data_IF_013454800779
#
_entry.id   IF_013454800779
#
_cell.length_a   1.000
_cell.length_b   1.000
_cell.length_c   1.000
_cell.angle_alpha   90.00
_cell.angle_beta   90.00
_cell.angle_gamma   90.00
#
_symmetry.space_group_name_H-M   'P 1'
#
loop_
_entity.id
_entity.type
_entity.pdbx_description
1 polymer ?
#
# COMPACT_ATOMS: atom_id res chain seq x y z
N UNK A 1 8.11 -10.46 5.40
CA UNK A 1 7.56 -10.70 4.39
C UNK A 1 7.30 -9.35 3.29
N UNK A 2 6.86 -8.60 3.75
CA UNK A 2 6.46 -6.93 2.88
C UNK A 2 8.04 -6.45 2.40
N UNK A 3 8.98 -6.25 3.16
CA UNK A 3 10.01 -5.64 3.12
C UNK A 3 10.90 -6.58 2.47
N UNK A 4 10.86 -7.49 2.49
CA UNK A 4 11.91 -8.95 1.64
C UNK A 4 10.94 -8.74 0.17
N UNK A 5 9.63 -8.58 0.10
CA UNK A 5 9.15 -8.33 -1.42
C UNK A 5 9.48 -7.26 -1.96
N UNK A 6 9.24 -6.18 -1.37
CA UNK A 6 9.99 -4.94 -1.67
C UNK A 6 11.03 -5.05 -1.76
N UNK A 7 12.26 -5.65 -1.32
CA UNK A 7 13.24 -5.31 -1.85
C UNK A 7 13.66 -6.13 -3.05
N UNK A 8 12.95 -7.35 -3.15
CA UNK A 8 13.21 -8.59 -4.23
C UNK A 8 12.99 -7.56 -5.62
N UNK A 9 11.34 -6.85 -5.62
CA UNK A 9 11.10 -6.17 -6.09
C UNK A 9 11.89 -4.97 -6.81
N UNK A 10 12.55 -4.02 -6.14
CA UNK A 10 13.55 -3.34 -6.35
C UNK A 10 14.49 -4.01 -6.96
N UNK A 11 14.93 -4.77 -6.60
CA UNK A 11 16.29 -5.47 -7.42
C UNK A 11 15.97 -5.92 -8.50
N UNK A 12 14.75 -6.17 -8.60
CA UNK A 12 14.52 -7.02 -10.25
C UNK A 12 14.09 -5.82 -11.49
N UNK A 13 13.80 -4.57 -10.50
CA UNK A 13 13.77 -3.10 -11.88
C UNK A 13 14.73 -2.83 -11.25
N UNK A 14 15.88 -2.89 -10.81
CA UNK A 14 17.18 -1.83 -10.89
C UNK A 14 16.40 -0.70 -9.91
N UNK A 15 15.41 -0.60 -9.17
CA UNK A 15 15.48 0.45 -8.85
C UNK A 15 16.22 0.54 -7.12
N UNK A 16 16.65 1.81 -6.34
CA UNK A 16 17.09 2.28 -5.32
C UNK A 16 16.09 2.03 -4.38
N UNK A 17 16.16 1.30 -3.65
CA UNK A 17 15.39 0.56 -1.74
C UNK A 17 15.96 0.99 -1.03
N UNK A 18 15.17 2.10 0.02
CA UNK A 18 15.36 2.38 1.55
C UNK A 18 14.41 2.03 2.06
N UNK A 19 14.83 1.56 3.07
CA UNK A 19 13.86 1.82 4.27
C UNK A 19 13.97 2.48 5.29
N UNK A 20 12.90 2.86 6.26
CA UNK A 20 13.17 3.90 7.03
C UNK A 20 12.06 3.53 8.13
N UNK A 21 12.67 3.62 9.15
CA UNK A 21 11.84 2.68 10.47
C UNK A 21 10.84 3.84 11.42
N UNK A 22 10.27 3.65 11.20
CA UNK A 22 8.85 4.52 12.21
C UNK A 22 8.23 3.32 13.25
N UNK A 23 8.28 4.31 14.79
CA UNK A 23 7.24 2.97 15.30
C UNK A 23 6.33 3.78 15.50
N UNK A 24 5.18 3.48 14.84
CA UNK A 24 3.83 3.52 14.74
C UNK A 24 3.23 2.62 15.90
N UNK A 25 3.69 1.77 16.30
CA UNK A 25 3.60 1.07 17.72
C UNK A 25 3.22 2.06 18.83
N UNK A 26 3.97 2.48 18.89
CA UNK A 26 4.02 4.06 19.89
C UNK A 26 2.50 5.08 20.00
N UNK A 27 2.26 5.22 18.76
CA UNK A 27 0.83 5.81 18.95
C UNK A 27 -0.25 5.19 18.66
N UNK A 28 -0.21 3.58 18.08
CA UNK A 28 -1.48 2.40 18.56
C UNK A 28 -2.67 2.64 17.79
N UNK A 29 -3.83 2.80 18.50
CA UNK A 29 -5.31 2.89 17.75
C UNK A 29 -5.45 1.77 16.70
N UNK A 30 -5.16 0.55 16.23
CA UNK A 30 -5.33 -0.13 15.39
C UNK A 30 -4.93 -1.51 15.72
N UNK A 31 -5.61 -2.64 15.48
CA UNK A 31 -5.05 -4.15 15.49
C UNK A 31 -3.61 -4.24 14.52
N UNK A 32 -3.35 -2.98 13.24
CA UNK A 32 -2.33 -4.14 13.35
C UNK A 32 -0.62 -2.93 13.88
N UNK A 33 -0.65 -2.29 15.22
CA UNK A 33 0.27 -1.59 15.77
C UNK A 33 -0.16 -1.64 17.29
N UNK A 34 -1.33 -2.43 18.07
CA UNK A 34 -1.78 -2.79 19.16
C UNK A 34 -1.99 -3.79 19.19
N UNK A 35 -2.05 -4.72 20.35
CA UNK A 35 -2.23 -6.18 21.17
C UNK A 35 -3.76 -6.50 20.85
N UNK A 36 -4.48 -6.42 19.53
CA UNK A 36 -5.42 -6.48 19.08
C UNK A 36 -6.02 -7.28 17.93
N UNK A 37 -6.75 -8.06 18.04
CA UNK A 37 -6.85 -9.25 17.41
C UNK A 37 -7.30 -8.50 16.06
N UNK A 38 -6.98 -9.40 14.70
CA UNK A 38 -6.84 -8.77 13.15
C UNK A 38 -8.60 -9.68 12.87
N UNK A 39 -9.75 -9.08 12.81
CA UNK A 39 -10.52 -9.76 12.87
C UNK A 39 -10.70 -10.23 11.09
N UNK A 40 -11.54 -11.41 11.29
CA UNK A 40 -11.81 -12.45 9.75
C UNK A 40 -12.82 -11.83 8.81
N UNK A 41 -13.48 -11.09 9.54
CA UNK A 41 -14.71 -10.35 9.01
C UNK A 41 -14.44 -9.00 8.74
N UNK A 42 -14.93 -8.72 7.81
CA UNK A 42 -15.36 -7.03 7.38
C UNK A 42 -15.92 -6.29 8.75
N UNK A 43 -16.20 -5.30 8.99
CA UNK A 43 -16.66 -4.98 10.26
C UNK A 43 -17.50 -3.05 9.54
N UNK A 44 -18.53 -2.89 10.09
CA UNK A 44 -19.23 -1.44 9.10
C UNK A 44 -18.15 -0.34 9.61
N UNK A 45 -17.98 1.12 8.89
CA UNK A 45 -17.17 2.03 9.29
C UNK A 45 -15.76 1.64 8.58
N UNK A 46 -14.99 2.45 9.36
CA UNK A 46 -13.66 2.55 9.24
C UNK A 46 -13.18 1.45 9.74
N UNK A 47 -12.55 0.31 9.15
CA UNK A 47 -12.19 -1.09 9.56
C UNK A 47 -10.77 -0.63 11.14
N UNK A 48 -10.41 -1.51 12.10
CA UNK A 48 -9.71 -1.68 13.27
C UNK A 48 -8.49 -1.56 13.08
N UNK A 49 -8.09 -2.31 11.48
CA UNK A 49 -6.67 -2.67 10.85
C UNK A 49 -6.51 -0.61 9.82
N UNK A 50 -7.47 -0.23 10.25
CA UNK A 50 -6.70 1.32 10.09
C UNK A 50 -5.99 1.35 11.08
N UNK A 51 -4.59 2.08 10.52
CA UNK A 51 -3.42 2.73 11.28
C UNK A 51 -3.69 3.86 11.10
N UNK A 52 -4.18 4.97 11.94
CA UNK A 52 -4.03 6.67 12.24
C UNK A 52 -3.08 7.41 11.54
N UNK A 53 -3.53 8.47 10.24
CA UNK A 53 -2.23 8.61 9.45
C UNK A 53 -1.30 8.23 9.07
N UNK A 54 -1.26 6.73 8.69
CA UNK A 54 0.22 6.14 8.04
C UNK A 54 0.57 6.52 6.66
N UNK A 55 -0.90 6.64 5.73
CA UNK A 55 -0.66 7.68 4.29
C UNK A 55 0.24 8.57 4.23
N UNK A 56 -0.07 9.21 5.19
CA UNK A 56 0.35 10.75 5.18
C UNK A 56 1.55 10.61 5.69
N UNK A 57 1.87 9.64 7.14
CA UNK A 57 3.46 9.58 7.69
C UNK A 57 4.08 8.88 6.76
N UNK A 58 4.03 8.31 6.09
CA UNK A 58 4.34 7.11 4.98
C UNK A 58 4.72 8.34 3.63
N UNK A 59 3.69 8.65 3.19
CA UNK A 59 4.22 9.87 1.98
C UNK A 59 5.15 11.31 2.36
N UNK A 60 4.88 11.65 3.82
CA UNK A 60 5.77 12.77 4.34
C UNK A 60 7.41 12.31 4.08
N UNK A 61 8.02 11.10 4.70
CA UNK A 61 9.27 10.96 4.47
C UNK A 61 9.17 10.16 2.80
N UNK A 62 8.45 10.12 2.15
CA UNK A 62 8.69 9.92 0.53
C UNK A 62 9.17 11.14 0.37
N UNK A 63 8.47 12.06 0.62
CA UNK A 63 8.53 13.36 -0.01
C UNK A 63 9.60 13.96 0.40
N UNK A 64 9.78 13.82 2.02
CA UNK A 64 11.76 14.20 2.18
C UNK A 64 12.40 14.00 1.36
N UNK A 65 12.78 12.29 0.82
CA UNK A 65 13.59 11.77 0.19
C UNK A 65 13.14 12.11 -1.14
N UNK A 66 12.28 12.40 -1.66
CA UNK A 66 11.88 13.13 -2.86
C UNK A 66 12.80 14.44 -3.35
N UNK A 67 12.70 14.98 -2.17
CA UNK A 67 13.46 16.35 -2.25
C UNK A 67 14.84 16.40 -2.10
N UNK A 68 15.33 15.20 -1.76
CA UNK A 68 16.95 14.86 -2.01
C UNK A 68 17.40 14.70 -2.79
N UNK A 69 16.40 13.47 -3.64
CA UNK A 69 17.11 13.16 -4.70
C UNK A 69 16.43 13.82 -5.87
N UNK A 70 16.09 15.02 -5.84
CA UNK A 70 15.83 16.17 -6.66
C UNK A 70 14.58 15.34 -7.78
N UNK A 71 13.80 14.21 -7.31
CA UNK A 71 12.62 14.16 -8.14
C UNK A 71 11.32 14.77 -8.02
N UNK A 72 10.87 15.28 -9.27
CA UNK A 72 9.49 15.71 -9.48
C UNK A 72 8.10 15.03 -9.23
N UNK A 73 8.60 13.22 -8.91
CA UNK A 73 6.85 12.38 -9.11
C UNK A 73 6.87 11.45 -8.20
N UNK A 74 6.25 11.64 -7.36
CA UNK A 74 5.72 10.41 -6.23
C UNK A 74 4.57 9.73 -6.40
N UNK A 75 5.26 8.36 -6.67
CA UNK A 75 4.08 7.59 -6.97
C UNK A 75 3.52 6.82 -5.11
N UNK A 76 1.88 6.41 -5.69
CA UNK A 76 1.41 5.78 -4.23
C UNK A 76 0.54 4.86 -5.18
N UNK A 77 0.22 3.42 -4.36
CA UNK A 77 -0.57 2.22 -4.43
C UNK A 77 -1.73 2.50 -3.49
N UNK A 78 -2.55 3.43 -3.69
CA UNK A 78 -3.70 3.68 -2.67
C UNK A 78 -4.81 3.36 -3.93
N UNK A 79 -5.61 2.96 -3.54
CA UNK A 79 -6.74 2.08 -4.18
C UNK A 79 -7.90 2.48 -2.99
N UNK A 80 -9.19 3.50 -3.66
CA UNK A 80 -10.23 4.14 -3.11
C UNK A 80 -11.80 3.12 -3.59
N UNK A 81 -11.71 2.16 -4.60
CA UNK A 81 -12.91 1.96 -4.86
C UNK A 81 -13.14 0.19 -4.37
N UNK A 82 -12.57 -0.45 -4.06
CA UNK A 82 -13.27 -1.80 -3.26
C UNK A 82 -13.03 -1.87 -1.62
N UNK A 83 -12.04 -0.49 -1.33
CA UNK A 83 -12.52 -0.01 0.18
C UNK A 83 -11.83 0.67 0.58
N UNK A 84 -13.02 1.45 0.34
CA UNK A 84 -13.00 3.59 1.06
C UNK A 84 -12.93 3.60 2.01
N UNK A 85 -12.83 2.26 3.12
CA UNK A 85 -13.05 2.53 4.58
C UNK A 85 -11.60 3.47 5.58
N UNK A 86 -10.44 3.48 4.37
CA UNK A 86 -9.41 4.33 4.72
C UNK A 86 -9.34 5.85 4.77
N UNK A 87 -9.24 6.60 5.24
CA UNK A 87 -9.50 8.13 4.89
C UNK A 87 -8.51 8.81 3.74
N UNK A 88 -7.32 8.44 4.08
CA UNK A 88 -6.64 8.51 3.96
C UNK A 88 -5.42 7.68 2.54
N UNK A 89 -6.68 7.14 1.58
CA UNK A 89 -6.76 6.38 0.64
C UNK A 89 -7.53 7.27 -0.24
N UNK A 90 -8.61 8.39 -0.26
CA UNK A 90 -9.90 8.92 -1.19
C UNK A 90 -8.67 10.00 -2.30
N UNK A 91 -9.03 10.16 -3.11
CA UNK A 91 -8.72 10.98 -4.16
C UNK A 91 -8.36 12.55 -3.44
N UNK A 92 -9.33 13.02 -2.61
CA UNK A 92 -9.46 14.02 -2.12
C UNK A 92 -8.20 14.11 -1.15
N UNK A 93 -7.70 13.31 -0.36
CA UNK A 93 -6.80 13.47 0.51
C UNK A 93 -5.30 13.22 -0.82
N UNK A 94 -5.41 12.68 -2.01
CA UNK A 94 -4.02 12.62 -2.77
C UNK A 94 -3.93 14.33 -3.52
N UNK A 95 -4.96 14.43 -3.53
CA UNK A 95 -5.14 16.28 -4.07
C UNK A 95 -4.71 17.29 -3.29
N UNK A 96 -4.98 17.18 -1.68
CA UNK A 96 -4.44 17.86 -0.51
C UNK A 96 -3.02 17.75 0.19
N UNK A 97 -2.67 16.27 -0.35
CA UNK A 97 -1.19 16.56 0.27
C UNK A 97 -0.64 16.86 -1.58
N UNK A 98 -0.44 16.36 -2.27
CA UNK A 98 0.32 17.47 -3.06
C UNK A 98 0.42 18.97 -3.23
N UNK A 99 -0.78 19.43 -2.88
CA UNK A 99 -1.07 20.69 -2.22
C UNK A 99 0.06 20.75 -1.05
N UNK A 100 0.21 19.90 -0.02
CA UNK A 100 1.23 20.39 1.03
C UNK A 100 2.13 20.29 0.70
N UNK A 101 2.58 18.99 -0.47
CA UNK A 101 4.40 18.84 -1.03
C UNK A 101 4.49 19.85 -1.55
N UNK A 102 4.17 20.82 -2.25
CA UNK A 102 4.24 21.97 -3.36
C UNK A 102 4.65 23.64 -2.42
N UNK A 103 3.81 23.39 -1.05
CA UNK A 103 4.07 24.54 -0.23
C UNK A 103 5.02 24.46 0.94
N UNK A 104 5.58 23.25 1.27
CA UNK A 104 6.28 22.59 2.22
C UNK A 104 7.53 22.30 1.78
N UNK A 105 8.02 22.48 0.71
CA UNK A 105 9.19 21.46 0.16
C UNK A 105 10.18 23.00 -0.76
N UNK A 106 11.42 23.00 0.04
CA UNK A 106 12.08 24.08 -0.72
C UNK A 106 12.08 24.04 -2.26
N UNK A 107 11.81 22.74 -2.88
CA UNK A 107 11.42 22.66 -4.20
C UNK A 107 10.63 23.72 -4.43
N UNK A 108 9.24 23.36 -3.74
CA UNK A 108 7.99 24.11 -4.23
C UNK A 108 7.95 25.35 -3.80
N UNK A 109 8.88 25.91 -3.17
CA UNK A 109 8.81 27.15 -2.98
C UNK A 109 9.71 28.07 -4.27
N UNK A 110 10.52 27.29 -5.00
CA UNK A 110 11.79 27.91 -5.29
C UNK A 110 11.04 27.58 -6.83
N UNK A 111 9.77 26.84 -7.35
CA UNK A 111 8.92 26.68 -8.65
C UNK A 111 9.17 25.57 -8.96
N UNK A 112 9.65 24.85 -8.74
CA UNK A 112 9.83 23.13 -8.75
C UNK A 112 8.31 22.65 -8.62
N UNK A 113 7.78 21.99 -9.51
CA UNK A 113 6.36 21.16 -9.17
C UNK A 113 6.91 19.48 -8.76
N UNK A 114 6.13 19.48 -7.33
CA UNK A 114 6.20 17.83 -6.85
C UNK A 114 4.92 17.46 -7.85
N UNK A 115 4.53 16.37 -8.29
CA UNK A 115 2.99 15.80 -8.83
C UNK A 115 3.06 14.34 -8.01
N UNK A 116 1.87 14.01 -7.09
CA UNK A 116 1.93 12.71 -6.54
C UNK A 116 0.99 12.07 -7.68
N UNK A 117 1.29 10.82 -7.89
CA UNK A 117 0.60 10.02 -8.87
C UNK A 117 -0.06 8.80 -8.18
N UNK A 118 -1.31 8.24 -8.20
CA UNK A 118 -2.45 7.20 -7.36
C UNK A 118 -2.84 6.17 -8.87
N UNK A 119 -2.08 5.86 -9.51
CA UNK A 119 -2.83 5.42 -10.86
C UNK A 119 -3.54 4.52 -10.35
N UNK A 120 -3.95 3.85 -9.41
CA UNK A 120 -4.92 2.79 -9.03
C UNK A 120 -5.88 3.05 -8.18
N UNK A 121 -5.69 4.35 -7.53
CA UNK A 121 -7.02 5.02 -6.90
C UNK A 121 -8.15 4.61 -7.03
N UNK A 122 -8.78 4.63 -8.78
CA UNK A 122 -10.19 4.54 -8.92
C UNK A 122 -10.30 2.70 -9.93
N UNK A 123 -9.52 1.92 -9.51
CA UNK A 123 -9.29 0.88 -10.48
C UNK A 123 -9.76 0.06 -9.09
N UNK A 124 -10.43 -1.08 -9.67
CA UNK A 124 -11.47 -2.26 -8.81
C UNK A 124 -10.03 -3.43 -8.90
N UNK A 125 -10.21 -4.34 -7.57
CA UNK A 125 -9.01 -5.53 -7.87
C UNK A 125 -9.10 -6.03 -8.50
N UNK A 126 -9.80 -6.54 -9.56
CA UNK A 126 -10.02 -6.79 -10.89
C UNK A 126 -9.17 -6.13 -11.91
N UNK A 127 -9.66 -5.00 -11.84
CA UNK A 127 -8.59 -4.33 -12.75
C UNK A 127 -7.31 -4.30 -13.06
N UNK A 128 -6.61 -3.55 -11.60
CA UNK A 128 -5.31 -4.06 -10.75
C UNK A 128 -4.85 -5.28 -10.98
N UNK A 129 -4.99 -6.48 -10.69
CA UNK A 129 -4.76 -7.60 -11.77
C UNK A 129 -4.20 -7.93 -13.03
N UNK A 130 -5.60 -8.02 -13.46
CA UNK A 130 -5.61 -7.49 -15.02
C UNK A 130 -4.54 -6.56 -15.30
N UNK A 131 -4.67 -5.35 -15.31
CA UNK A 131 -2.88 -4.18 -15.66
C UNK A 131 -1.93 -5.02 -14.88
N UNK A 132 -1.93 -5.58 -13.92
CA UNK A 132 -0.45 -5.68 -13.45
C UNK A 132 0.09 -7.46 -14.35
N UNK A 133 -1.11 -8.30 -14.65
CA UNK A 133 -0.82 -9.24 -15.95
C UNK A 133 0.08 -8.51 -17.11
N UNK A 134 -0.89 -7.31 -17.93
CA UNK A 134 -1.04 -6.71 -19.10
C UNK A 134 0.72 -6.10 -18.83
N UNK A 135 1.12 -5.86 -17.85
CA UNK A 135 2.58 -5.00 -17.39
C UNK A 135 3.57 -6.09 -17.25
N UNK A 136 3.11 -7.38 -16.88
CA UNK A 136 4.37 -8.44 -16.89
C UNK A 136 4.77 -8.90 -15.38
N UNK A 137 4.05 -8.31 -14.17
CA UNK A 137 3.85 -8.31 -12.95
C UNK A 137 3.55 -9.75 -12.63
N UNK A 138 4.74 -10.18 -11.92
CA UNK A 138 4.41 -11.84 -11.17
C UNK A 138 4.10 -11.51 -9.76
N UNK A 139 3.10 -11.77 -9.55
CA UNK A 139 1.72 -11.81 -8.81
C UNK A 139 2.86 -12.85 -7.72
N UNK A 140 3.55 -13.79 -8.01
CA UNK A 140 3.75 -14.40 -7.04
C UNK A 140 4.50 -14.27 -5.71
N UNK A 141 5.30 -13.09 -6.19
CA UNK A 141 6.76 -12.11 -5.37
C UNK A 141 5.48 -11.09 -5.03
N UNK A 142 4.25 -11.14 -4.93
CA UNK A 142 3.77 -9.91 -4.14
C UNK A 142 3.03 -10.59 -2.57
N UNK A 143 2.88 -9.92 -1.56
CA UNK A 143 2.27 -10.52 -0.39
C UNK A 143 1.12 -9.18 0.05
N UNK A 144 0.27 -9.89 0.48
CA UNK A 144 -1.24 -8.45 0.46
C UNK A 144 -1.35 -9.06 2.34
N UNK A 145 -1.26 -10.21 2.67
CA UNK A 145 -1.88 -10.68 4.23
C UNK A 145 -0.97 -9.90 5.55
N UNK A 146 -2.08 -9.57 6.13
CA UNK A 146 -2.26 -9.09 7.27
C UNK A 146 -1.19 -9.72 8.48
N UNK A 147 -1.24 -10.97 8.44
CA UNK A 147 -0.89 -12.49 9.37
C UNK A 147 0.17 -13.08 8.16
N UNK A 148 0.87 -13.17 7.12
CA UNK A 148 1.99 -13.73 6.91
C UNK A 148 2.91 -14.29 7.62
N UNK A 149 3.07 -15.34 7.21
CA UNK A 149 3.74 -16.47 8.51
C UNK A 149 5.22 -16.19 8.08
N UNK A 150 6.00 -16.71 8.72
CA UNK A 150 7.76 -16.33 8.43
C UNK A 150 8.66 -16.51 7.18
N UNK A 151 7.38 -17.18 6.74
CA UNK A 151 8.06 -17.83 5.11
C UNK A 151 7.61 -17.18 4.14
N UNK A 152 6.42 -15.87 4.91
CA UNK A 152 5.93 -15.24 3.86
C UNK A 152 4.40 -15.95 3.44
N UNK A 153 4.03 -16.75 3.46
CA UNK A 153 2.84 -17.52 3.26
C UNK A 153 1.74 -17.06 3.80
N UNK A 154 0.33 -16.84 3.10
CA UNK A 154 -0.64 -15.86 3.55
C UNK A 154 -1.70 -17.12 4.40
N UNK A 155 -2.65 -16.05 5.23
CA UNK A 155 -3.38 -16.61 6.13
C UNK A 155 -4.51 -17.31 5.09
N UNK A 156 -4.78 -16.58 4.20
CA UNK A 156 -5.92 -16.97 3.83
C UNK A 156 -7.18 -16.46 4.09
N UNK A 157 -7.19 -15.64 5.38
CA UNK A 157 -8.74 -15.12 6.17
C UNK A 157 -8.82 -14.05 6.42
N UNK A 158 -7.67 -13.44 6.27
CA UNK A 158 -7.88 -11.68 6.69
C UNK A 158 -8.41 -10.88 5.29
N UNK A 159 -8.72 -9.82 5.91
CA UNK A 159 -9.51 -9.08 4.75
C UNK A 159 -8.76 -8.81 3.59
N UNK A 160 -7.30 -8.62 3.59
CA UNK A 160 -6.52 -8.44 2.59
C UNK A 160 -6.33 -9.50 1.66
N UNK A 161 -6.55 -11.12 2.45
CA UNK A 161 -6.49 -12.11 1.50
C UNK A 161 -7.60 -12.70 0.85
N UNK A 162 -8.99 -12.11 1.19
CA UNK A 162 -10.28 -11.97 0.88
C UNK A 162 -10.82 -11.27 -0.45
N UNK A 163 -9.61 -10.52 -0.65
CA UNK A 163 -10.27 -9.20 -1.23
C UNK A 163 -9.07 -9.42 -2.23
N UNK A 164 -7.94 -9.39 -2.45
CA UNK A 164 -7.10 -10.72 -3.22
C UNK A 164 -7.66 -11.62 -3.63
N UNK A 165 -8.16 -12.56 -3.39
CA UNK A 165 -8.81 -13.74 -3.83
C UNK A 165 -10.08 -13.17 -4.74
N UNK A 166 -10.69 -12.58 -4.59
CA UNK A 166 -11.73 -11.98 -5.16
C UNK A 166 -11.40 -11.40 -6.25
N UNK A 167 -10.59 -10.17 -6.21
CA UNK A 167 -9.89 -9.37 -7.10
C UNK A 167 -9.66 -10.56 -8.41
N UNK A 168 -8.81 -11.68 -7.81
CA UNK A 168 -8.33 -12.66 -8.79
C UNK A 168 -9.21 -13.21 -9.75
N UNK A 169 -10.20 -13.88 -8.57
CA UNK A 169 -11.20 -14.76 -9.43
C UNK A 169 -11.93 -13.31 -10.31
N UNK A 170 -12.54 -12.45 -10.09
CA UNK A 170 -12.86 -11.41 -10.72
C UNK A 170 -12.52 -11.48 -11.82
N UNK A 171 -11.43 -11.43 -11.86
CA UNK A 171 -10.04 -10.74 -13.32
C UNK A 171 -10.08 -11.98 -14.48
N UNK A 172 -10.76 -13.31 -13.82
CA UNK A 172 -10.77 -14.41 -14.33
C UNK A 172 -9.33 -15.14 -14.34
N UNK A 173 -8.17 -14.36 -13.57
CA UNK A 173 -6.93 -14.96 -13.19
C UNK A 173 -6.81 -15.74 -12.02
N UNK A 174 -5.86 -16.60 -12.27
CA UNK A 174 -5.47 -17.57 -11.10
C UNK A 174 -4.30 -16.80 -10.29
N UNK A 175 -4.81 -16.86 -8.65
CA UNK A 175 -4.35 -16.34 -7.53
C UNK A 175 -2.95 -17.29 -7.43
N UNK A 176 -1.96 -16.69 -7.55
CA UNK A 176 -0.22 -17.52 -7.32
C UNK A 176 0.22 -17.42 -6.00
N UNK A 177 -0.46 -16.79 -4.91
CA UNK A 177 -0.50 -16.53 -3.85
C UNK A 177 -0.22 -17.46 -2.85
N UNK A 178 0.63 -17.60 -2.27
CA UNK A 178 1.45 -19.11 -0.93
C UNK A 178 0.22 -18.90 0.22
N UNK A 179 -0.33 -20.03 0.36
CA UNK A 179 -1.28 -19.85 1.59
C UNK A 179 -0.54 -21.13 2.23
N UNK A 180 -0.67 -20.27 3.70
CA UNK A 180 -0.15 -21.48 4.98
C UNK A 180 -1.20 -22.50 4.82
N UNK A 181 -0.94 -23.74 5.11
CA UNK A 181 -1.59 -24.58 5.24
C UNK A 181 -2.80 -24.96 6.57
N UNK A 182 -3.94 -25.08 5.88
CA UNK A 182 -5.15 -25.03 6.80
C UNK A 182 -4.92 -26.10 8.05
N UNK A 183 -4.86 -25.20 8.84
CA UNK A 183 -4.25 -26.29 10.38
C UNK A 183 -5.96 -27.19 10.95
#
# INVERSE_FOLDING_TARGET
SELAAAAELADLHGAEHKVVTVDLRSIGGSALTADIAVPEAAGEGIPITYVPARNTIMLSIALGWAEVLGADDLFCGVNAVDYSGYPDCRPEFVEAFEKLANLATQAGVEGHRLQVHAPLIRMSKAQIALEGQRLGVDFSRTVSCYQADGQGRACGRCDACRLRAEGFAAAGLPDPTRYAPRG
#
